data_IF_968703143279
#
_entry.id   IF_968703143279
#
_cell.length_a   1.000
_cell.length_b   1.000
_cell.length_c   1.000
_cell.angle_alpha   90.00
_cell.angle_beta   90.00
_cell.angle_gamma   90.00
#
_symmetry.space_group_name_H-M   'P 1'
#
loop_
_entity.id
_entity.type
_entity.pdbx_description
1 polymer ?
#
# COMPACT_ATOMS: atom_id res chain seq x y z
N UNK A 1 9.81 23.61 36.64
CA UNK A 1 10.47 25.14 36.73
C UNK A 1 11.31 24.56 36.25
N UNK A 2 12.49 25.71 35.62
CA UNK A 2 13.39 25.77 35.05
C UNK A 2 14.50 25.49 35.66
N UNK A 3 15.51 25.07 35.30
CA UNK A 3 17.43 25.59 35.07
C UNK A 3 18.12 25.39 34.60
N UNK A 4 19.12 25.10 34.00
CA UNK A 4 20.44 25.29 33.19
C UNK A 4 21.15 24.66 33.85
N UNK A 5 22.16 23.95 33.28
CA UNK A 5 23.90 24.12 33.42
C UNK A 5 24.48 22.91 33.79
N UNK A 6 25.21 22.35 32.78
CA UNK A 6 26.08 21.39 33.25
C UNK A 6 27.48 22.00 32.54
N UNK A 7 28.90 22.69 32.96
CA UNK A 7 29.54 22.94 32.44
C UNK A 7 30.36 22.10 31.71
N UNK A 8 31.27 22.94 30.24
CA UNK A 8 32.46 22.53 29.91
C UNK A 8 33.79 22.01 30.88
N UNK A 9 34.47 20.98 30.95
CA UNK A 9 36.17 21.14 31.33
C UNK A 9 36.79 20.39 29.82
N UNK A 10 37.20 21.33 29.17
CA UNK A 10 38.02 21.24 28.27
C UNK A 10 39.60 20.61 28.64
N UNK A 11 40.82 20.34 27.86
CA UNK A 11 41.60 19.88 28.54
C UNK A 11 42.44 19.83 27.09
N UNK A 12 43.48 20.36 27.13
CA UNK A 12 44.48 20.41 25.89
C UNK A 12 45.73 18.89 25.84
N UNK A 13 45.11 18.85 24.36
CA UNK A 13 45.50 17.72 23.27
C UNK A 13 45.19 17.66 21.97
N UNK A 14 44.82 18.38 21.39
CA UNK A 14 45.37 17.88 20.01
C UNK A 14 45.02 19.50 18.98
N UNK A 15 46.17 20.18 19.55
CA UNK A 15 47.01 21.22 19.04
C UNK A 15 48.09 20.74 17.58
N UNK A 16 48.20 19.94 17.71
CA UNK A 16 49.54 19.34 16.58
C UNK A 16 49.10 19.14 15.41
N UNK A 17 47.45 18.98 14.90
CA UNK A 17 48.00 18.69 13.83
C UNK A 17 47.44 19.47 12.16
N UNK A 18 47.76 21.11 13.05
CA UNK A 18 47.31 21.74 12.03
C UNK A 18 48.43 22.86 10.97
N UNK A 19 49.47 21.90 11.09
CA UNK A 19 50.86 22.65 10.17
C UNK A 19 51.31 21.87 9.32
N UNK A 20 50.78 21.23 8.19
CA UNK A 20 51.37 21.09 6.78
C UNK A 20 50.47 21.68 5.71
N UNK A 21 50.57 22.68 5.75
CA UNK A 21 50.05 23.87 4.58
C UNK A 21 50.59 23.17 3.40
N UNK A 22 49.60 23.33 2.79
CA UNK A 22 49.80 24.10 0.74
C UNK A 22 50.46 23.72 0.29
N UNK A 23 50.34 23.01 -1.10
CA UNK A 23 50.55 23.69 -2.49
C UNK A 23 50.16 22.42 -3.54
N UNK A 24 49.80 22.65 -4.47
CA UNK A 24 48.62 23.58 -5.22
C UNK A 24 47.23 23.15 -5.53
N UNK A 25 46.82 24.37 -6.28
CA UNK A 25 45.54 24.53 -6.91
C UNK A 25 45.70 23.37 -8.51
N UNK A 26 45.01 22.54 -8.71
CA UNK A 26 44.72 21.97 -10.05
C UNK A 26 42.99 21.46 -10.01
N UNK A 27 42.29 22.67 -9.96
CA UNK A 27 41.15 22.99 -10.95
C UNK A 27 41.05 21.92 -12.28
N UNK A 28 40.25 21.22 -12.63
CA UNK A 28 40.27 20.83 -13.96
C UNK A 28 39.57 19.73 -13.84
N UNK A 29 37.85 19.33 -14.18
CA UNK A 29 36.93 18.36 -14.45
C UNK A 29 36.76 17.31 -13.25
N UNK A 30 35.54 18.65 -12.56
CA UNK A 30 33.79 17.39 -12.87
C UNK A 30 33.47 16.93 -13.53
N UNK A 31 33.04 16.02 -13.93
CA UNK A 31 31.47 16.01 -14.35
C UNK A 31 30.93 15.51 -13.13
N UNK A 32 30.15 16.74 -12.38
CA UNK A 32 28.99 16.92 -12.18
C UNK A 32 27.60 15.86 -12.55
N UNK A 33 28.04 14.46 -11.89
CA UNK A 33 26.96 13.52 -12.90
C UNK A 33 26.87 12.32 -11.69
N UNK A 34 26.85 12.85 -10.60
CA UNK A 34 26.27 11.73 -9.15
C UNK A 34 24.96 12.51 -8.51
N UNK A 35 24.31 13.64 -9.04
CA UNK A 35 23.77 13.92 -8.56
C UNK A 35 23.09 13.40 -8.42
N UNK A 36 22.09 13.09 -7.04
CA UNK A 36 20.99 12.65 -6.31
C UNK A 36 20.04 11.88 -7.08
N UNK A 37 20.61 10.56 -7.55
CA UNK A 37 18.76 9.77 -7.51
C UNK A 37 19.20 8.22 -7.34
N UNK A 38 19.43 7.73 -6.16
CA UNK A 38 19.79 6.11 -5.50
C UNK A 38 18.64 5.79 -5.54
N UNK A 39 17.95 4.67 -5.69
CA UNK A 39 16.71 3.76 -5.38
C UNK A 39 15.41 4.07 -5.93
N UNK A 40 15.25 5.60 -6.06
CA UNK A 40 13.37 6.01 -5.93
C UNK A 40 12.63 5.79 -6.99
N UNK A 41 12.70 5.02 -8.36
CA UNK A 41 12.55 4.54 -9.64
C UNK A 41 11.49 3.80 -9.29
N UNK A 42 11.92 2.52 -8.11
CA UNK A 42 10.84 1.23 -8.00
C UNK A 42 9.56 1.62 -7.44
N UNK A 43 9.32 2.83 -6.95
CA UNK A 43 7.93 3.00 -6.22
C UNK A 43 6.76 3.68 -6.24
N UNK A 44 6.39 3.19 -7.62
CA UNK A 44 4.94 3.85 -8.06
C UNK A 44 4.21 1.97 -8.50
N UNK A 45 4.40 1.48 -8.15
CA UNK A 45 3.55 -0.19 -8.23
C UNK A 45 2.17 0.44 -8.13
N UNK A 46 1.05 0.55 -9.08
CA UNK A 46 0.26 0.84 -9.79
C UNK A 46 -0.82 0.29 -8.78
N UNK A 47 -1.80 1.16 -7.75
CA UNK A 47 -2.98 0.25 -6.97
C UNK A 47 -3.71 -0.45 -7.64
N UNK A 48 -4.61 -1.27 -7.00
CA UNK A 48 -5.69 -1.94 -7.95
C UNK A 48 -6.76 -1.43 -8.09
N UNK A 49 -7.62 -1.72 -9.55
CA UNK A 49 -9.11 -0.91 -9.35
C UNK A 49 -9.70 -1.81 -8.30
N UNK A 50 -10.45 -1.30 -7.33
CA UNK A 50 -11.89 -1.50 -7.17
C UNK A 50 -13.23 -1.67 -7.73
N UNK A 51 -13.86 -2.50 -8.04
CA UNK A 51 -14.62 -3.08 -8.51
C UNK A 51 -15.90 -3.21 -7.62
N UNK A 52 -17.29 -3.06 -7.10
CA UNK A 52 -18.27 -2.86 -6.39
C UNK A 52 -19.40 -3.87 -7.20
N UNK A 53 -19.49 -4.94 -6.77
CA UNK A 53 -21.28 -5.43 -6.94
C UNK A 53 -22.10 -5.88 -6.02
N UNK A 54 -23.41 -6.31 -6.88
CA UNK A 54 -24.38 -6.62 -5.60
C UNK A 54 -24.00 -7.72 -4.96
N UNK A 55 -23.27 -8.55 -5.63
CA UNK A 55 -22.68 -9.88 -4.72
C UNK A 55 -21.59 -9.83 -4.03
N UNK A 56 -20.72 -8.82 -4.08
CA UNK A 56 -19.52 -9.10 -3.92
C UNK A 56 -18.51 -7.92 -4.66
N UNK A 57 -17.13 -7.57 -4.37
CA UNK A 57 -16.21 -7.15 -4.97
C UNK A 57 -15.30 -7.59 -5.69
N UNK A 58 -14.47 -6.98 -6.81
CA UNK A 58 -13.34 -7.33 -7.39
C UNK A 58 -12.11 -6.17 -7.42
N UNK A 59 -10.78 -6.99 -6.96
CA UNK A 59 -9.70 -6.09 -7.58
C UNK A 59 -9.17 -6.74 -8.87
N UNK A 60 -9.01 -5.23 -9.91
CA UNK A 60 -8.17 -5.63 -10.88
C UNK A 60 -6.87 -5.34 -10.72
N UNK A 61 -6.20 -6.24 -11.14
CA UNK A 61 -4.37 -5.90 -10.87
C UNK A 61 -3.59 -5.45 -12.02
N UNK A 62 -3.21 -4.62 -12.72
CA UNK A 62 -2.38 -4.43 -13.92
C UNK A 62 -0.93 -4.61 -13.58
N UNK A 63 0.00 -5.72 -13.18
CA UNK A 63 1.19 -5.96 -13.22
C UNK A 63 2.05 -4.88 -14.04
N UNK A 64 3.07 -4.17 -13.26
CA UNK A 64 4.37 -3.17 -14.29
C UNK A 64 5.26 -4.25 -14.65
N UNK A 65 5.43 -5.31 -13.88
CA UNK A 65 6.45 -6.51 -13.86
C UNK A 65 5.81 -7.86 -13.59
N UNK A 66 6.69 -8.65 -13.48
CA UNK A 66 6.44 -10.14 -13.39
C UNK A 66 5.94 -10.47 -12.28
N UNK A 67 4.47 -10.38 -11.97
CA UNK A 67 4.09 -10.76 -10.25
C UNK A 67 4.50 -12.14 -9.80
N UNK A 68 5.19 -12.59 -8.82
CA UNK A 68 5.43 -13.40 -7.90
C UNK A 68 5.06 -13.32 -6.89
N UNK A 69 4.47 -13.85 -6.16
CA UNK A 69 3.53 -13.73 -4.85
C UNK A 69 2.27 -14.54 -4.79
N UNK A 70 2.12 -13.54 -3.45
CA UNK A 70 0.77 -13.54 -2.62
C UNK A 70 -0.34 -12.49 -2.62
N UNK A 71 -1.80 -12.90 -2.63
CA UNK A 71 -2.88 -12.18 -2.75
C UNK A 71 -3.66 -12.37 -2.05
N UNK A 72 -4.17 -12.00 -0.86
CA UNK A 72 -5.13 -12.89 0.08
C UNK A 72 -6.18 -11.60 1.03
N UNK A 73 -7.24 -12.49 1.08
CA UNK A 73 -7.49 -11.64 2.49
C UNK A 73 -6.74 -12.30 3.95
N UNK A 74 -6.88 -10.58 4.58
CA UNK A 74 -6.05 -10.68 5.79
C UNK A 74 -6.94 -11.77 6.68
N UNK A 75 -5.99 -12.85 7.01
CA UNK A 75 -6.42 -13.97 8.27
C UNK A 75 -6.61 -14.93 7.42
N UNK A 76 -7.04 -14.83 6.00
CA UNK A 76 -7.11 -16.05 5.41
C UNK A 76 -6.17 -16.65 4.33
N UNK A 77 -5.16 -16.88 4.61
CA UNK A 77 -4.04 -16.83 3.82
C UNK A 77 -3.66 -18.26 3.35
N UNK A 78 -4.59 -19.37 4.23
CA UNK A 78 -5.18 -20.84 3.72
C UNK A 78 -5.60 -21.14 3.22
N UNK A 79 -7.00 -19.71 3.01
CA UNK A 79 -8.34 -20.45 2.15
C UNK A 79 -8.16 -20.17 0.66
N UNK A 80 -8.18 -21.47 -0.16
CA UNK A 80 -8.02 -21.03 -1.51
C UNK A 80 -9.26 -20.06 -2.57
N UNK A 81 -10.13 -19.59 -2.08
CA UNK A 81 -11.09 -19.28 -2.04
C UNK A 81 -10.80 -17.41 -1.74
N UNK A 82 -9.79 -17.28 -1.05
CA UNK A 82 -9.56 -15.89 -0.58
C UNK A 82 -8.05 -15.77 -0.24
N UNK A 83 -7.35 -16.58 -1.46
CA UNK A 83 -5.68 -16.88 -1.81
C UNK A 83 -5.84 -16.72 -3.26
N UNK A 84 -4.75 -16.19 -3.65
CA UNK A 84 -4.44 -16.14 -4.80
C UNK A 84 -2.89 -16.39 -4.66
N UNK A 85 -2.40 -17.53 -5.37
CA UNK A 85 -0.90 -18.13 -4.88
C UNK A 85 -0.19 -17.91 -6.52
N UNK A 86 0.66 -16.90 -6.69
CA UNK A 86 1.46 -16.84 -8.23
C UNK A 86 2.89 -17.27 -7.84
N UNK A 87 3.07 -18.26 -6.75
CA UNK A 87 4.88 -18.15 -6.47
C UNK A 87 5.37 -19.36 -7.83
N UNK A 88 4.40 -20.28 -7.94
CA UNK A 88 4.44 -21.36 -8.73
C UNK A 88 4.09 -21.17 -10.64
N UNK A 89 3.18 -20.02 -10.36
CA UNK A 89 3.08 -19.50 -11.97
C UNK A 89 3.33 -18.02 -11.45
N UNK A 90 4.30 -17.15 -12.24
CA UNK A 90 4.20 -16.09 -11.76
C UNK A 90 3.39 -15.09 -12.82
N UNK A 91 3.06 -14.07 -13.03
CA UNK A 91 1.84 -13.57 -14.17
C UNK A 91 2.51 -12.40 -14.49
N UNK A 92 2.63 -11.38 -15.75
CA UNK A 92 3.14 -10.71 -16.22
C UNK A 92 1.16 -9.81 -16.63
N UNK A 93 0.87 -10.92 -17.01
CA UNK A 93 -0.67 -10.54 -17.51
C UNK A 93 -1.57 -10.12 -16.09
N UNK A 94 -2.55 -8.94 -16.75
CA UNK A 94 -3.49 -8.54 -15.61
C UNK A 94 -4.18 -9.72 -15.40
N UNK A 95 -4.87 -9.79 -13.76
CA UNK A 95 -5.88 -10.32 -13.44
C UNK A 95 -6.96 -10.03 -12.47
N UNK A 96 -7.90 -10.71 -12.03
CA UNK A 96 -8.67 -10.54 -11.26
C UNK A 96 -8.51 -11.14 -9.54
N UNK A 97 -9.04 -10.65 -8.19
CA UNK A 97 -9.58 -11.21 -7.24
C UNK A 97 -10.52 -10.90 -7.04
N UNK A 98 -11.29 -11.45 -6.63
CA UNK A 98 -12.87 -11.47 -6.69
C UNK A 98 -13.59 -12.46 -5.21
N UNK A 99 -14.18 -11.43 -4.25
CA UNK A 99 -14.77 -11.70 -2.92
C UNK A 99 -16.00 -11.41 -3.47
N UNK A 100 -16.93 -12.59 -2.56
CA UNK A 100 -18.14 -12.46 -2.56
C UNK A 100 -18.26 -12.32 -1.31
N UNK A 101 -19.17 -11.45 -0.90
CA UNK A 101 -19.84 -11.26 0.56
C UNK A 101 -20.69 -11.81 1.93
N UNK A 102 -20.72 -12.90 0.71
CA UNK A 102 -22.21 -13.96 1.18
C UNK A 102 -20.86 -15.08 1.17
N UNK A 103 -19.50 -14.93 0.98
CA UNK A 103 -18.51 -16.11 0.76
C UNK A 103 -17.82 -16.50 2.10
N UNK A 104 -16.43 -16.99 1.80
CA UNK A 104 -15.69 -17.97 3.11
C UNK A 104 -14.64 -16.81 3.67
N UNK A 105 -14.98 -15.41 2.89
CA UNK A 105 -13.85 -14.61 3.27
C UNK A 105 -13.79 -13.51 4.38
N UNK A 106 -15.13 -13.70 5.08
CA UNK A 106 -15.92 -13.33 6.33
C UNK A 106 -15.54 -11.53 5.64
N UNK A 107 -16.22 -11.18 5.11
CA UNK A 107 -16.30 -9.54 4.58
C UNK A 107 -17.18 -9.11 5.65
N UNK A 108 -16.70 -7.79 6.63
CA UNK A 108 -17.12 -7.25 7.13
C UNK A 108 -18.26 -6.77 6.41
N UNK A 109 -20.04 -6.39 7.11
CA UNK A 109 -20.80 -5.69 6.80
C UNK A 109 -21.45 -5.11 7.68
N UNK A 110 -21.13 -3.96 7.56
CA UNK A 110 -21.71 -2.68 8.75
C UNK A 110 -23.00 -2.06 7.59
N UNK A 111 -23.99 -1.63 8.70
CA UNK A 111 -25.69 -0.95 8.65
C UNK A 111 -25.18 1.08 8.41
N UNK A 112 -24.76 1.73 7.90
CA UNK A 112 -24.97 2.91 8.29
C UNK A 112 -25.71 3.80 8.09
N UNK A 113 -26.27 4.79 9.04
CA UNK A 113 -27.43 5.05 9.03
C UNK A 113 -27.76 6.47 8.05
N UNK A 114 -26.61 7.16 8.06
CA UNK A 114 -26.23 8.60 7.11
C UNK A 114 -25.21 8.52 6.25
N UNK A 115 -25.46 8.36 4.87
CA UNK A 115 -26.52 7.69 4.82
C UNK A 115 -26.65 6.39 4.71
N UNK A 116 -28.47 6.41 4.88
CA UNK A 116 -28.74 4.84 4.99
C UNK A 116 -28.20 4.14 4.09
N UNK A 117 -27.73 3.22 4.54
CA UNK A 117 -27.28 2.16 3.89
C UNK A 117 -26.20 0.71 4.55
N UNK A 118 -25.70 -0.39 3.70
CA UNK A 118 -24.72 -1.40 3.59
C UNK A 118 -23.24 -0.75 3.34
N UNK A 119 -22.03 -0.73 4.14
CA UNK A 119 -21.07 -0.70 3.86
C UNK A 119 -20.01 -1.98 4.16
N UNK A 120 -19.69 -2.85 3.15
CA UNK A 120 -18.82 -4.26 3.49
C UNK A 120 -17.15 -3.47 3.14
N UNK A 121 -16.41 -3.77 3.96
CA UNK A 121 -15.20 -3.49 4.19
C UNK A 121 -14.42 -5.04 4.20
N UNK A 122 -12.88 -4.96 3.88
CA UNK A 122 -12.10 -6.19 3.72
C UNK A 122 -11.12 -5.35 3.38
N UNK A 123 -9.91 -6.11 4.36
CA UNK A 123 -8.38 -5.97 4.10
C UNK A 123 -7.59 -6.71 3.06
N UNK A 124 -7.48 -6.31 1.79
CA UNK A 124 -6.82 -7.36 0.94
C UNK A 124 -5.13 -6.84 1.47
N UNK A 125 -3.90 -8.16 1.43
CA UNK A 125 -2.72 -7.99 1.12
C UNK A 125 -2.55 -8.39 -0.06
N UNK A 126 -1.27 -7.87 -0.66
CA UNK A 126 -0.51 -8.29 -1.68
C UNK A 126 1.17 -7.98 -1.14
N UNK A 127 1.41 -9.24 -1.07
CA UNK A 127 2.65 -9.87 -0.72
C UNK A 127 3.75 -10.17 -2.27
N UNK A 128 4.54 -9.75 -2.56
CA UNK A 128 5.33 -9.85 -3.12
C UNK A 128 6.59 -10.70 -3.35
N UNK A 129 6.89 -11.78 -2.49
CA UNK A 129 7.35 -12.38 -2.17
C UNK A 129 6.88 -14.06 -1.74
N UNK A 130 7.33 -15.03 -2.11
CA UNK A 130 6.90 -16.19 -1.91
C UNK A 130 6.97 -17.19 -0.47
N UNK A 131 7.21 -16.17 0.60
CA UNK A 131 7.66 -16.95 2.12
C UNK A 131 7.08 -15.72 3.01
N UNK A 132 7.57 -14.50 2.85
CA UNK A 132 7.67 -13.53 3.97
C UNK A 132 7.31 -12.25 3.68
N UNK A 133 6.76 -11.43 4.91
CA UNK A 133 6.06 -9.95 4.11
C UNK A 133 7.80 -8.80 4.00
N UNK A 134 7.40 -8.39 2.55
CA UNK A 134 9.04 -7.24 2.37
C UNK A 134 8.27 -5.89 2.33
N UNK A 135 9.07 -4.99 2.64
CA UNK A 135 8.74 -3.25 2.45
C UNK A 135 7.63 -2.96 1.22
N UNK A 136 7.82 -4.05 0.19
CA UNK A 136 7.15 -3.63 -0.95
C UNK A 136 5.63 -4.37 -0.78
N UNK A 137 5.41 -4.87 0.06
CA UNK A 137 3.80 -5.32 0.31
C UNK A 137 2.87 -4.05 0.88
N UNK A 138 1.75 -4.24 0.63
CA UNK A 138 1.03 -3.57 0.65
C UNK A 138 -1.19 -3.94 1.33
N UNK A 139 -1.09 -3.33 1.75
CA UNK A 139 -2.29 -3.48 2.81
C UNK A 139 -3.22 -2.94 2.37
N UNK A 140 -4.42 -3.18 1.57
CA UNK A 140 -5.76 -2.31 0.65
C UNK A 140 -6.98 -2.58 1.56
N UNK A 141 -7.25 -1.48 2.40
CA UNK A 141 -8.78 -1.51 2.90
C UNK A 141 -9.01 -1.05 2.45
N UNK A 142 -10.54 -1.93 1.52
CA UNK A 142 -11.27 -2.09 0.26
C UNK A 142 -12.57 -2.06 0.81
N UNK A 143 -13.19 -0.57 0.41
CA UNK A 143 -14.57 -0.55 1.21
C UNK A 143 -15.73 -0.48 -0.08
N UNK A 144 -16.99 -1.07 -0.05
CA UNK A 144 -17.55 -1.02 -1.06
C UNK A 144 -19.15 -0.64 -0.02
N UNK A 145 -20.18 0.77 -0.36
CA UNK A 145 -20.79 1.38 0.18
C UNK A 145 -22.21 1.18 -1.08
N UNK A 146 -22.99 0.54 -0.30
CA UNK A 146 -24.42 0.38 -0.82
C UNK A 146 -25.93 1.37 -0.79
N UNK A 147 -25.90 2.82 -0.38
CA UNK A 147 -27.24 3.40 0.15
C UNK A 147 -28.44 2.76 -0.68
N UNK A 148 -29.34 2.92 0.17
CA UNK A 148 -30.45 2.48 0.29
C UNK A 148 -31.14 3.93 -0.36
N UNK A 149 -31.45 3.94 -1.22
CA UNK A 149 -32.36 5.35 -2.10
C UNK A 149 -33.94 5.29 -1.98
N UNK A 150 -34.47 5.94 -1.05
CA UNK A 150 -35.79 6.05 -0.83
C UNK A 150 -36.98 6.30 -2.09
N UNK A 151 -36.34 6.05 -3.54
CA UNK A 151 -36.97 6.33 -4.71
C UNK A 151 -38.33 4.75 -4.92
N UNK A 152 -38.81 4.49 -4.22
CA UNK A 152 -39.46 3.45 -4.55
C UNK A 152 -40.70 3.96 -3.85
N UNK A 153 -40.82 4.84 -2.99
CA UNK A 153 -42.16 5.36 -2.56
C UNK A 153 -42.97 7.13 -3.37
N UNK A 154 -42.55 6.85 -4.39
CA UNK A 154 -43.23 7.36 -5.40
C UNK A 154 -43.61 7.25 -7.36
N UNK A 155 -44.96 6.66 -7.44
CA UNK A 155 -45.43 6.55 -8.51
C UNK A 155 -46.03 4.80 -8.35
N UNK A 156 -46.99 4.48 -7.87
CA UNK A 156 -47.68 3.81 -8.45
C UNK A 156 -49.21 4.11 -7.73
N UNK A 157 -50.11 4.98 -8.29
CA UNK A 157 -51.69 5.27 -8.16
C UNK A 157 -52.07 4.65 -9.37
N UNK A 158 -52.51 3.44 -9.08
CA UNK A 158 -53.66 3.01 -9.79
C UNK A 158 -55.03 3.77 -9.49
N UNK A 159 -54.95 4.33 -9.78
CA UNK A 159 -57.12 5.10 -10.29
C UNK A 159 -57.61 3.74 -10.49
N UNK A 160 -58.17 3.06 -10.00
CA UNK A 160 -59.39 2.04 -10.56
C UNK A 160 -60.77 2.37 -9.34
#
# INVERSE_FOLDING_TARGET
MNKNSCKLLLNLACFFCLLIRSVIMQQQNLPLFITLFPQWVWMLERQPVLECFTNGLRLYFQPEAEFNGHVYVRGFFMSENCHLDYTRNPTANPFYFEIFYNGPCDVKCETQEKPQGKKYSIIVIVQHHYLFLTQMDRAYDVNCFYQISDNLAHEVAING
#
